data_IF_352826096152
#
_entry.id   IF_352826096152
#
_cell.length_a   1.000
_cell.length_b   1.000
_cell.length_c   1.000
_cell.angle_alpha   90.00
_cell.angle_beta   90.00
_cell.angle_gamma   90.00
#
_symmetry.space_group_name_H-M   'P 1'
#
loop_
_entity.id
_entity.type
_entity.pdbx_description
1 polymer ?
#
# COMPACT_ATOMS: atom_id res chain seq x y z
N UNK A 1 -14.75 31.60 -42.64
CA UNK A 1 -14.05 30.65 -40.78
C UNK A 1 -15.29 31.44 -40.31
N UNK A 2 -16.13 30.41 -39.92
CA UNK A 2 -17.59 31.19 -38.93
C UNK A 2 -16.99 31.28 -37.88
N UNK A 3 -16.93 32.43 -37.27
CA UNK A 3 -17.19 32.56 -35.54
C UNK A 3 -17.49 32.05 -34.34
N UNK A 4 -17.86 30.77 -35.11
CA UNK A 4 -19.02 29.60 -34.14
C UNK A 4 -17.64 28.94 -32.63
N UNK A 5 -16.41 28.80 -33.65
CA UNK A 5 -15.70 27.90 -33.38
C UNK A 5 -15.00 28.62 -31.64
N UNK A 6 -14.66 29.98 -31.45
CA UNK A 6 -14.04 30.38 -30.17
C UNK A 6 -14.70 29.99 -28.92
N UNK A 7 -15.96 29.15 -28.57
CA UNK A 7 -16.34 28.89 -27.35
C UNK A 7 -16.58 27.50 -27.13
N UNK A 8 -16.36 26.79 -27.76
CA UNK A 8 -16.08 25.47 -27.89
C UNK A 8 -15.37 24.89 -26.51
N UNK A 9 -15.71 24.17 -25.50
CA UNK A 9 -14.39 23.91 -24.37
C UNK A 9 -13.28 23.12 -25.01
N UNK A 10 -12.33 23.27 -24.26
CA UNK A 10 -11.17 22.37 -25.42
C UNK A 10 -11.53 21.07 -25.16
N UNK A 11 -11.71 20.10 -26.31
CA UNK A 11 -11.74 18.53 -26.37
C UNK A 11 -10.95 17.73 -25.69
N UNK A 12 -11.29 17.68 -24.63
CA UNK A 12 -10.40 16.20 -23.83
C UNK A 12 -9.89 14.85 -25.25
N UNK A 13 -8.53 15.01 -25.78
CA UNK A 13 -8.24 13.98 -26.53
C UNK A 13 -8.45 12.31 -26.13
N UNK A 14 -8.74 11.47 -26.66
CA UNK A 14 -8.99 9.90 -25.92
C UNK A 14 -7.47 9.35 -25.50
N UNK A 15 -6.37 9.81 -26.29
CA UNK A 15 -5.14 9.47 -26.25
C UNK A 15 -4.20 10.34 -24.47
N UNK A 16 -5.37 10.89 -24.03
CA UNK A 16 -5.06 11.85 -22.29
C UNK A 16 -5.55 10.67 -21.53
N UNK A 17 -5.84 9.91 -21.55
CA UNK A 17 -6.86 9.04 -20.45
C UNK A 17 -6.30 7.47 -21.22
N UNK A 18 -6.06 7.04 -19.78
CA UNK A 18 -6.07 5.23 -19.70
C UNK A 18 -6.94 4.14 -20.26
N UNK A 19 -6.25 2.87 -20.33
CA UNK A 19 -8.17 2.43 -20.58
C UNK A 19 -8.99 1.79 -19.22
N UNK A 20 -8.51 2.39 -18.19
CA UNK A 20 -8.76 2.74 -17.32
C UNK A 20 -9.99 3.89 -17.10
N UNK A 21 -9.87 4.77 -17.42
CA UNK A 21 -10.46 6.17 -17.33
C UNK A 21 -9.88 7.18 -16.84
N UNK A 22 -8.91 6.67 -16.21
CA UNK A 22 -7.99 7.34 -15.11
C UNK A 22 -6.75 8.60 -16.49
N UNK A 23 -6.79 9.65 -15.94
CA UNK A 23 -5.72 10.60 -16.39
C UNK A 23 -4.56 10.51 -16.74
N UNK A 24 -3.98 10.30 -17.89
CA UNK A 24 -2.55 10.09 -18.38
C UNK A 24 -1.43 10.99 -18.58
N UNK A 25 -2.13 12.13 -18.59
CA UNK A 25 -1.52 13.05 -18.17
C UNK A 25 -2.03 14.39 -17.13
N UNK A 26 -1.48 15.71 -17.25
CA UNK A 26 -2.01 16.66 -16.28
C UNK A 26 -2.49 17.61 -17.20
N UNK A 27 -3.96 18.13 -16.63
CA UNK A 27 -5.20 19.04 -17.56
C UNK A 27 -4.27 20.57 -17.67
N UNK A 28 -3.59 21.02 -16.03
CA UNK A 28 -3.04 22.57 -16.47
C UNK A 28 -1.38 22.32 -17.06
N UNK A 29 -0.75 21.12 -16.25
CA UNK A 29 0.16 21.27 -16.91
C UNK A 29 0.84 19.29 -17.16
N UNK A 30 1.27 19.23 -18.44
CA UNK A 30 1.45 17.98 -19.26
C UNK A 30 2.11 17.00 -18.01
N UNK A 31 3.49 17.44 -17.25
CA UNK A 31 3.76 16.44 -16.36
C UNK A 31 3.23 16.69 -15.40
N UNK A 32 2.44 17.60 -14.47
CA UNK A 32 2.22 17.65 -12.88
C UNK A 32 0.64 17.36 -12.99
N UNK A 33 0.26 16.66 -11.88
CA UNK A 33 -1.33 16.32 -11.82
C UNK A 33 -1.96 17.01 -10.53
N UNK A 34 -3.18 17.99 -11.34
CA UNK A 34 -3.88 18.29 -10.38
C UNK A 34 -4.13 17.63 -9.22
N UNK A 35 -4.50 17.57 -8.46
CA UNK A 35 -5.32 16.96 -7.25
C UNK A 35 -6.24 15.90 -7.64
N UNK A 36 -7.41 16.38 -8.37
CA UNK A 36 -8.39 15.45 -9.05
C UNK A 36 -7.88 14.83 -10.12
N UNK A 37 -7.12 14.80 -10.54
CA UNK A 37 -6.58 13.95 -11.14
C UNK A 37 -5.71 12.60 -10.72
N UNK A 38 -5.04 12.91 -9.87
CA UNK A 38 -4.00 12.46 -8.85
C UNK A 38 -5.62 11.12 -8.03
N UNK A 39 -6.28 11.90 -7.90
CA UNK A 39 -7.46 11.33 -6.87
C UNK A 39 -8.22 10.39 -7.78
N UNK A 40 -8.59 10.80 -9.36
CA UNK A 40 -9.48 9.97 -9.77
C UNK A 40 -8.38 8.47 -10.37
N UNK A 41 -6.82 8.82 -10.43
CA UNK A 41 -5.74 7.65 -10.47
C UNK A 41 -5.84 6.67 -9.78
N UNK A 42 -5.98 7.42 -8.29
CA UNK A 42 -5.97 6.20 -6.85
C UNK A 42 -7.41 5.50 -7.11
N UNK A 43 -8.63 6.51 -7.50
CA UNK A 43 -10.04 5.52 -7.52
C UNK A 43 -10.03 4.35 -8.77
N UNK A 44 -9.27 4.78 -9.55
CA UNK A 44 -8.97 3.59 -10.62
C UNK A 44 -8.14 2.49 -10.11
N UNK A 45 -6.96 2.32 -9.41
CA UNK A 45 -5.94 1.74 -8.60
C UNK A 45 -6.86 1.30 -7.49
N UNK A 46 -7.80 1.69 -7.02
CA UNK A 46 -8.59 1.29 -5.82
C UNK A 46 -9.52 -0.07 -6.09
N UNK A 47 -10.42 0.05 -7.05
CA UNK A 47 -10.97 -0.42 -7.90
C UNK A 47 -10.35 -1.72 -8.41
N UNK A 48 -9.84 -1.56 -9.21
CA UNK A 48 -8.19 -2.98 -9.33
C UNK A 48 -8.14 -3.80 -8.11
N UNK A 49 -7.71 -3.07 -7.09
CA UNK A 49 -8.12 -3.93 -5.84
C UNK A 49 -9.06 -4.37 -5.37
N UNK A 50 -10.54 -3.63 -5.15
CA UNK A 50 -11.66 -3.75 -4.80
C UNK A 50 -11.94 -5.40 -6.07
N UNK A 51 -11.73 -5.20 -7.25
CA UNK A 51 -12.42 -6.41 -7.92
C UNK A 51 -11.59 -7.66 -8.23
N UNK A 52 -10.30 -7.83 -7.68
CA UNK A 52 -9.65 -8.67 -7.56
C UNK A 52 -10.21 -9.83 -7.04
N UNK A 53 -9.65 -11.10 -7.28
CA UNK A 53 -10.27 -12.61 -6.83
C UNK A 53 -9.34 -12.52 -5.59
N UNK A 54 -10.10 -13.33 -4.06
CA UNK A 54 -9.42 -13.72 -3.03
C UNK A 54 -8.14 -14.63 -3.70
N UNK A 55 -8.17 -14.75 -4.78
CA UNK A 55 -6.78 -16.20 -5.01
C UNK A 55 -5.93 -14.85 -5.25
N UNK A 56 -6.00 -13.76 -6.18
CA UNK A 56 -5.06 -12.90 -6.38
C UNK A 56 -4.26 -12.21 -5.47
N UNK A 57 -5.45 -11.81 -4.62
CA UNK A 57 -5.47 -10.95 -3.17
C UNK A 57 -4.65 -11.65 -2.99
N UNK A 58 -4.90 -12.88 -2.29
CA UNK A 58 -3.90 -13.96 -1.40
C UNK A 58 -2.36 -13.86 -1.80
N UNK A 59 -2.26 -14.60 -3.42
CA UNK A 59 -0.74 -14.67 -3.71
C UNK A 59 -0.10 -13.82 -3.73
N UNK A 60 -1.10 -12.51 -4.22
CA UNK A 60 0.20 -10.77 -4.38
C UNK A 60 0.24 -10.73 -3.24
N UNK A 61 -0.62 -11.06 -1.81
CA UNK A 61 -0.43 -10.79 -0.06
C UNK A 61 0.67 -11.16 0.16
N UNK A 62 0.64 -12.49 -0.13
CA UNK A 62 1.90 -13.87 0.35
C UNK A 62 3.42 -13.24 -0.33
N UNK A 63 3.41 -12.56 -1.89
CA UNK A 63 4.65 -12.14 -2.39
C UNK A 63 5.50 -10.94 -1.35
N UNK A 64 4.13 -9.96 -1.45
CA UNK A 64 4.66 -8.59 -0.51
C UNK A 64 5.31 -9.13 0.70
N UNK A 65 4.36 -10.27 1.41
CA UNK A 65 5.19 -11.10 2.27
C UNK A 65 6.37 -10.94 2.62
N UNK A 66 6.66 -12.08 1.39
CA UNK A 66 8.12 -12.56 1.50
C UNK A 66 8.69 -11.28 1.28
N UNK A 67 8.78 -10.51 0.48
CA UNK A 67 9.68 -9.82 -0.02
C UNK A 67 9.81 -8.66 1.34
N UNK A 68 9.15 -8.37 1.79
CA UNK A 68 9.28 -7.93 3.53
C UNK A 68 10.86 -8.33 4.22
N UNK A 69 10.83 -9.88 4.29
CA UNK A 69 11.98 -10.40 4.49
C UNK A 69 13.47 -9.73 3.92
N UNK A 70 13.53 -9.19 2.98
CA UNK A 70 14.73 -8.08 2.14
C UNK A 70 14.36 -7.26 2.74
N UNK A 71 14.13 -6.14 3.60
CA UNK A 71 13.96 -5.53 4.43
C UNK A 71 14.33 -5.79 6.22
N UNK A 72 13.80 -6.86 6.18
CA UNK A 72 14.38 -7.24 8.15
C UNK A 72 16.18 -7.88 7.52
N UNK A 73 16.28 -8.58 6.81
CA UNK A 73 18.20 -8.61 6.20
C UNK A 73 18.41 -7.67 5.83
N UNK A 74 18.36 -6.49 5.36
CA UNK A 74 19.03 -5.32 5.14
C UNK A 74 19.02 -4.76 7.06
N UNK A 75 17.85 -4.57 7.54
CA UNK A 75 18.10 -4.01 8.80
C UNK A 75 18.94 -4.99 9.96
N UNK A 76 18.94 -6.20 9.99
CA UNK A 76 19.54 -6.89 10.74
C UNK A 76 20.60 -6.82 10.23
N UNK A 77 21.49 -7.07 9.50
CA UNK A 77 22.78 -7.04 8.56
C UNK A 77 23.25 -5.59 8.91
N UNK A 78 22.63 -4.65 8.63
CA UNK A 78 22.69 -3.04 9.04
C UNK A 78 23.25 -2.80 10.39
N UNK A 79 22.23 -3.77 11.46
CA UNK A 79 22.35 -3.40 12.92
C UNK A 79 24.18 -3.98 13.60
N UNK A 80 24.17 -5.32 12.84
CA UNK A 80 25.16 -6.22 12.59
C UNK A 80 26.40 -4.95 12.17
N UNK A 81 26.27 -4.38 10.97
CA UNK A 81 27.67 -3.67 10.69
C UNK A 81 27.74 -2.62 11.53
N UNK A 82 26.76 -1.98 11.86
CA UNK A 82 26.95 -0.40 12.05
C UNK A 82 26.20 -0.44 13.75
N UNK A 83 26.39 -0.66 14.74
CA UNK A 83 25.70 -1.22 15.93
C UNK A 83 25.48 0.17 16.31
N UNK A 84 26.58 1.27 16.29
CA UNK A 84 26.31 2.83 16.99
C UNK A 84 26.04 3.61 15.99
N UNK A 85 25.55 3.07 14.77
CA UNK A 85 25.09 4.37 13.90
C UNK A 85 23.22 4.14 12.97
N UNK A 86 22.32 4.28 13.57
CA UNK A 86 21.30 3.96 12.96
C UNK A 86 20.86 4.34 12.22
N UNK A 87 21.82 5.78 11.61
CA UNK A 87 21.43 5.76 9.63
C UNK A 87 22.05 5.28 9.10
N UNK A 88 23.49 4.49 9.32
CA UNK A 88 23.89 3.35 8.56
C UNK A 88 23.24 2.54 8.18
N UNK A 89 22.95 1.68 10.08
CA UNK A 89 22.47 0.26 10.18
C UNK A 89 20.94 0.25 9.28
N UNK A 90 19.96 1.25 8.75
CA UNK A 90 19.06 1.74 8.04
C UNK A 90 18.79 1.36 6.42
N UNK A 91 20.35 2.31 5.94
CA UNK A 91 19.83 2.52 4.55
C UNK A 91 19.58 0.95 3.70
N UNK A 92 19.83 -0.43 3.82
CA UNK A 92 19.61 -1.28 3.33
C UNK A 92 17.55 -1.48 3.67
N UNK A 93 16.96 -0.88 4.63
CA UNK A 93 15.70 -1.36 5.15
C UNK A 93 15.03 -1.13 3.91
N UNK A 94 15.00 -0.22 2.96
CA UNK A 94 13.77 0.59 1.77
C UNK A 94 13.59 -1.19 0.71
N UNK A 95 14.70 -1.84 0.61
CA UNK A 95 14.59 -2.34 -0.58
C UNK A 95 14.05 -3.65 -0.28
N UNK A 96 13.18 -3.69 0.42
CA UNK A 96 11.86 -5.16 0.19
C UNK A 96 11.11 -4.27 -0.21
N UNK A 97 10.44 -3.07 0.79
CA UNK A 97 9.39 -2.17 -0.22
C UNK A 97 9.38 -1.52 -0.99
N UNK A 98 10.78 -1.76 -2.01
CA UNK A 98 10.91 -1.46 -3.43
C UNK A 98 10.63 -2.75 -4.29
N UNK A 99 10.41 -3.85 -3.93
CA UNK A 99 10.15 -4.74 -4.14
C UNK A 99 8.84 -5.14 -4.41
N UNK A 100 8.33 -4.44 -3.40
CA UNK A 100 6.75 -4.44 -3.42
C UNK A 100 5.92 -3.62 -4.07
N UNK A 101 6.57 -2.57 -4.19
CA UNK A 101 5.35 -0.97 -4.92
C UNK A 101 5.61 -1.16 -6.50
N UNK A 102 6.97 -1.45 -6.55
CA UNK A 102 7.31 -1.48 -7.98
C UNK A 102 6.96 -2.78 -8.28
N UNK A 103 6.56 -4.07 -8.04
CA UNK A 103 6.27 -4.78 -8.23
C UNK A 103 5.04 -5.69 -8.39
N UNK A 104 4.14 -4.33 -7.68
CA UNK A 104 2.83 -4.20 -7.56
C UNK A 104 2.02 -5.50 -6.66
N UNK A 105 2.96 -5.86 -5.63
CA UNK A 105 2.09 -6.82 -4.57
C UNK A 105 1.40 -5.92 -3.31
N UNK A 106 0.34 -7.11 -2.98
CA UNK A 106 -0.43 -6.00 -2.31
C UNK A 106 -0.01 -6.31 -0.90
N UNK A 107 0.14 -4.99 -0.67
CA UNK A 107 0.38 -4.64 1.00
C UNK A 107 -0.60 -3.78 2.18
N UNK A 108 -0.78 -4.85 2.88
CA UNK A 108 -2.09 -4.57 3.71
C UNK A 108 -1.87 -3.12 4.29
N UNK A 109 -0.59 -2.22 4.29
CA UNK A 109 -0.49 -0.95 4.69
C UNK A 109 -0.81 0.17 3.18
N UNK A 110 -0.75 -0.75 2.13
CA UNK A 110 -0.81 0.27 1.13
C UNK A 110 -2.54 0.57 0.73
N UNK A 111 -3.21 -0.78 1.00
CA UNK A 111 -4.85 -0.65 1.28
C UNK A 111 -5.10 0.28 2.32
N UNK A 112 -5.23 0.72 3.05
CA UNK A 112 -5.71 1.86 3.39
C UNK A 112 -6.15 3.58 3.29
N UNK A 113 -5.22 3.58 2.35
CA UNK A 113 -5.99 4.82 1.45
C UNK A 113 -6.46 4.60 0.29
N UNK A 114 -6.44 3.68 -0.74
CA UNK A 114 -7.51 3.85 -2.17
C UNK A 114 -8.80 2.96 -1.92
N UNK A 115 -8.90 1.97 -1.01
CA UNK A 115 -10.13 0.89 -0.51
C UNK A 115 -10.69 2.17 0.74
N UNK A 116 -10.16 2.54 1.13
CA UNK A 116 -10.98 3.26 2.35
C UNK A 116 -11.72 4.62 1.89
N UNK A 117 -10.90 5.20 0.79
CA UNK A 117 -11.60 6.21 -0.03
C UNK A 117 -13.27 5.19 -1.10
N UNK A 118 -12.79 4.73 -1.33
CA UNK A 118 -13.90 4.01 -2.17
C UNK A 118 -15.21 3.49 -0.89
N UNK A 119 -14.82 3.51 0.19
CA UNK A 119 -16.39 3.27 1.29
C UNK A 119 -16.49 4.56 1.45
N UNK A 120 -15.47 5.39 1.89
CA UNK A 120 -15.90 7.11 2.27
C UNK A 120 -17.02 7.59 1.45
N UNK A 121 -16.56 7.31 0.05
CA UNK A 121 -17.41 8.27 -1.45
C UNK A 121 -18.58 7.13 -1.33
N UNK A 122 -19.02 6.02 -0.65
CA UNK A 122 -19.83 5.19 -1.01
C UNK A 122 -19.81 3.92 -2.09
N UNK A 123 -18.54 4.16 -3.00
CA UNK A 123 -17.90 3.23 -3.65
C UNK A 123 -17.67 1.83 -3.89
N UNK A 124 -17.34 1.40 -2.40
CA UNK A 124 -17.23 -0.19 -1.99
C UNK A 124 -18.13 -0.08 -0.60
N UNK A 125 -18.29 -1.23 -0.33
CA UNK A 125 -19.07 -1.47 1.22
C UNK A 125 -18.06 -1.79 2.20
N UNK A 126 -18.29 -1.68 3.28
CA UNK A 126 -17.42 -1.86 4.36
C UNK A 126 -16.49 -3.26 5.10
N UNK A 127 -17.86 -4.07 4.46
CA UNK A 127 -17.57 -5.32 4.50
C UNK A 127 -16.79 -6.28 3.60
N UNK A 128 -16.87 -5.62 2.44
CA UNK A 128 -15.73 -5.52 1.16
C UNK A 128 -14.27 -5.16 1.51
N UNK A 129 -14.23 -3.91 1.94
CA UNK A 129 -12.84 -3.08 2.69
C UNK A 129 -12.32 -4.04 3.60
N UNK A 130 -13.14 -4.96 4.80
CA UNK A 130 -12.74 -5.54 5.72
C UNK A 130 -12.12 -7.28 5.22
N UNK A 131 -12.90 -7.34 4.06
CA UNK A 131 -12.14 -8.82 3.50
C UNK A 131 -11.30 -8.39 2.83
N UNK A 132 -10.84 -7.47 1.65
CA UNK A 132 -9.47 -7.12 1.25
C UNK A 132 -8.53 -7.12 2.50
N UNK A 133 -8.91 -6.46 3.48
CA UNK A 133 -7.96 -6.38 4.61
C UNK A 133 -7.80 -7.10 4.86
N UNK A 134 -8.17 -8.57 5.60
CA UNK A 134 -7.94 -9.65 6.18
C UNK A 134 -7.13 -10.62 5.52
N UNK A 135 -7.66 -10.49 4.10
CA UNK A 135 -6.90 -11.62 3.29
C UNK A 135 -5.51 -11.22 2.63
N UNK A 136 -5.47 -10.08 2.60
CA UNK A 136 -3.85 -9.17 2.57
C UNK A 136 -3.11 -9.59 3.54
N UNK A 137 -4.05 -8.95 4.91
CA UNK A 137 -3.03 -9.16 6.26
C UNK A 137 -2.29 -10.43 6.23
N UNK A 138 -3.43 -11.60 6.43
CA UNK A 138 -3.11 -12.61 6.72
C UNK A 138 -2.40 -13.21 5.64
N UNK A 139 -2.07 -12.79 4.63
CA UNK A 139 -1.11 -13.36 3.39
C UNK A 139 0.25 -12.87 3.44
N UNK A 140 0.49 -11.73 3.79
CA UNK A 140 1.44 -10.60 3.79
C UNK A 140 2.12 -11.34 5.20
N UNK A 141 1.70 -11.43 6.65
CA UNK A 141 2.63 -12.29 7.41
C UNK A 141 2.66 -13.62 7.62
N UNK A 142 1.94 -14.25 6.83
CA UNK A 142 2.56 -15.74 6.13
C UNK A 142 3.39 -15.39 5.30
N UNK A 143 3.33 -14.59 4.58
CA UNK A 143 4.84 -15.03 3.26
C UNK A 143 6.09 -14.65 4.08
N UNK A 144 5.83 -13.29 4.87
CA UNK A 144 6.48 -13.07 6.14
C UNK A 144 7.22 -14.10 7.16
N UNK A 145 6.16 -15.13 7.75
CA UNK A 145 6.34 -15.88 7.96
C UNK A 145 7.08 -16.79 7.71
N UNK A 146 7.08 -17.14 6.30
CA UNK A 146 7.80 -18.34 5.33
C UNK A 146 9.12 -17.55 5.57
N UNK A 147 9.47 -16.86 5.16
CA UNK A 147 11.32 -16.46 4.65
C UNK A 147 11.71 -16.07 5.80
N UNK A 148 10.97 -15.65 6.87
CA UNK A 148 11.85 -15.68 8.40
C UNK A 148 11.89 -17.00 9.15
N UNK A 149 10.95 -17.45 8.95
CA UNK A 149 11.33 -19.45 9.61
C UNK A 149 12.37 -20.03 8.99
N UNK A 150 13.19 -19.24 7.50
CA UNK A 150 13.79 -20.18 6.87
C UNK A 150 15.53 -19.16 7.29
N UNK A 151 15.40 -18.18 7.70
CA UNK A 151 16.49 -17.01 8.13
C UNK A 151 16.59 -17.69 9.58
N UNK A 152 15.38 -17.89 10.50
CA UNK A 152 15.76 -18.27 12.02
C UNK A 152 16.40 -20.01 11.70
N UNK A 153 16.24 -20.61 11.02
CA UNK A 153 16.77 -22.40 10.95
C UNK A 153 17.62 -22.20 9.83
N UNK A 154 18.18 -21.27 8.98
CA UNK A 154 19.42 -21.24 8.24
C UNK A 154 20.75 -20.24 8.52
N UNK A 155 21.73 -20.78 7.98
CA UNK A 155 22.83 -19.61 8.05
C UNK A 155 23.10 -18.42 6.87
N UNK A 156 21.50 -18.25 6.32
CA UNK A 156 21.85 -16.95 5.33
C UNK A 156 21.97 -15.76 6.33
N UNK A 157 21.56 -15.42 7.74
CA UNK A 157 22.36 -14.56 7.92
C UNK A 157 23.47 -15.01 9.05
N UNK A 158 24.51 -14.11 9.04
CA UNK A 158 25.90 -14.15 10.32
C UNK A 158 25.06 -14.41 11.32
N UNK A 159 26.01 -14.82 12.36
CA UNK A 159 25.65 -14.90 13.82
C UNK A 159 25.73 -13.69 14.18
N UNK A 160 26.26 -12.60 13.93
CA UNK A 160 26.10 -11.60 14.29
C UNK A 160 24.54 -10.50 13.80
N UNK A 161 24.15 -10.86 12.62
CA UNK A 161 22.37 -10.43 12.06
C UNK A 161 21.60 -11.31 12.91
N UNK A 162 21.88 -12.17 12.78
CA UNK A 162 20.92 -12.88 13.34
C UNK A 162 20.69 -12.39 15.40
N UNK A 163 21.56 -11.94 15.65
CA UNK A 163 21.72 -11.73 17.11
C UNK A 163 20.80 -10.45 17.10
N UNK A 164 21.64 -9.44 16.23
CA UNK A 164 20.85 -8.31 16.58
C UNK A 164 19.25 -7.98 15.74
N UNK A 165 18.82 -8.94 14.94
CA UNK A 165 17.46 -9.71 14.48
C UNK A 165 15.90 -10.23 15.72
N UNK A 166 17.48 -10.40 16.71
CA UNK A 166 16.57 -10.86 18.26
C UNK A 166 16.50 -10.03 18.74
N UNK A 167 17.19 -8.93 18.54
CA UNK A 167 16.83 -7.93 19.89
C UNK A 167 16.01 -6.93 19.27
N UNK A 168 15.19 -6.73 18.11
CA UNK A 168 13.88 -5.98 17.38
C UNK A 168 12.82 -5.84 18.19
N UNK A 169 12.24 -7.29 18.80
CA UNK A 169 11.06 -7.39 19.89
C UNK A 169 11.16 -6.89 21.25
N UNK A 170 11.88 -7.71 21.91
CA UNK A 170 13.11 -7.13 23.08
C UNK A 170 12.82 -5.40 23.07
N UNK A 171 13.28 -4.40 22.07
CA UNK A 171 13.48 -3.52 21.92
C UNK A 171 12.14 -2.49 21.72
N UNK A 172 11.14 -3.30 20.43
CA UNK A 172 9.76 -2.78 20.51
C UNK A 172 9.38 -2.93 22.07
N UNK A 173 9.22 -3.91 22.70
CA UNK A 173 8.41 -4.00 24.33
C UNK A 173 8.88 -2.91 24.95
N UNK A 174 10.03 -2.46 25.13
CA UNK A 174 10.43 -1.22 26.00
C UNK A 174 10.05 0.20 25.58
N UNK A 175 9.63 0.37 24.71
CA UNK A 175 8.82 1.31 24.37
C UNK A 175 7.68 1.53 24.61
N UNK A 176 6.67 0.43 24.91
CA UNK A 176 5.74 0.68 25.81
C UNK A 176 4.20 0.52 24.58
N UNK A 177 2.86 -0.07 24.90
CA UNK A 177 1.88 0.08 24.51
C UNK A 177 1.89 1.47 23.25
N UNK A 178 1.32 2.59 23.70
CA UNK A 178 1.15 3.73 23.65
C UNK A 178 2.12 4.39 22.59
N UNK A 179 3.34 4.07 22.92
CA UNK A 179 3.84 5.21 21.70
C UNK A 179 4.41 4.22 20.98
N UNK A 180 4.53 2.94 20.73
CA UNK A 180 4.70 2.09 20.24
C UNK A 180 2.80 2.42 19.38
N UNK A 181 1.66 2.44 19.35
CA UNK A 181 0.82 2.50 18.28
C UNK A 181 1.28 3.89 17.87
N UNK A 182 1.38 5.26 18.58
CA UNK A 182 1.38 6.51 17.84
C UNK A 182 2.64 7.12 16.75
N UNK A 183 3.75 5.76 16.94
CA UNK A 183 5.11 5.38 16.01
C UNK A 183 4.48 4.85 14.99
N UNK A 184 3.89 4.05 15.14
CA UNK A 184 3.16 3.16 13.99
C UNK A 184 2.06 3.99 12.99
N UNK A 185 1.20 4.67 14.02
CA UNK A 185 0.46 5.78 13.10
C UNK A 185 1.30 6.55 12.76
N UNK A 186 2.32 7.27 12.95
CA UNK A 186 3.49 8.14 11.74
C UNK A 186 3.38 7.08 10.36
N UNK A 187 3.93 5.93 10.72
CA UNK A 187 4.57 4.60 9.89
C UNK A 187 2.96 4.14 8.71
N UNK A 188 2.58 4.63 9.48
CA UNK A 188 0.76 4.31 8.70
C UNK A 188 -0.09 5.50 7.51
N UNK A 189 0.53 6.57 8.19
CA UNK A 189 0.72 8.50 7.82
C UNK A 189 1.67 8.17 6.49
N UNK A 190 2.95 7.70 6.86
CA UNK A 190 3.95 7.71 5.45
C UNK A 190 3.83 6.83 4.42
N UNK A 191 2.91 5.77 4.80
CA UNK A 191 3.02 4.61 3.40
C UNK A 191 1.49 4.98 2.77
N UNK A 192 0.73 5.53 3.37
CA UNK A 192 -0.24 6.10 2.59
C UNK A 192 0.20 7.12 1.90
N UNK A 193 0.81 8.06 2.08
CA UNK A 193 1.35 8.80 1.67
C UNK A 193 2.20 8.68 0.39
N UNK A 194 3.16 7.78 0.57
CA UNK A 194 3.90 7.21 -0.39
C UNK A 194 2.71 6.42 -1.27
N UNK A 195 1.89 6.07 -1.23
CA UNK A 195 1.02 5.53 -2.14
C UNK A 195 -0.12 7.11 -3.08
N UNK A 196 0.02 8.10 -2.56
CA UNK A 196 -0.40 9.15 -2.92
C UNK A 196 0.33 9.78 -4.08
N UNK A 197 2.29 9.81 -3.44
CA UNK A 197 3.39 10.78 -4.22
C UNK A 197 3.89 9.44 -5.93
N UNK A 198 2.91 7.99 -5.49
CA UNK A 198 3.65 6.97 -6.52
C UNK A 198 2.17 7.26 -7.61
N UNK A 199 1.40 7.21 -6.65
CA UNK A 199 0.21 7.94 -7.59
C UNK A 199 0.04 9.17 -8.95
N UNK A 200 1.05 10.07 -7.98
CA UNK A 200 1.35 11.43 -9.01
C UNK A 200 2.50 11.36 -9.45
N UNK A 201 3.17 10.18 -9.18
CA UNK A 201 4.90 10.46 -9.94
C UNK A 201 4.56 9.39 -11.43
N UNK A 202 5.25 9.86 -12.55
CA UNK A 202 5.24 9.97 -13.52
C UNK A 202 6.43 8.87 -13.93
N UNK A 203 7.59 9.00 -13.91
CA UNK A 203 8.46 8.38 -13.92
C UNK A 203 8.95 7.43 -13.24
N UNK A 204 9.72 6.07 -13.15
CA UNK A 204 10.01 5.31 -12.52
C UNK A 204 11.05 5.67 -11.51
N UNK A 205 11.98 6.83 -11.68
CA UNK A 205 13.46 6.88 -10.77
C UNK A 205 12.38 7.96 -10.15
N UNK A 206 11.87 8.36 -10.00
CA UNK A 206 10.86 9.58 -8.77
C UNK A 206 10.01 8.45 -8.06
N UNK A 207 9.52 7.41 -8.41
CA UNK A 207 9.20 6.30 -7.85
C UNK A 207 9.83 5.64 -7.00
N UNK A 208 11.11 5.23 -7.05
CA UNK A 208 11.99 4.50 -6.48
C UNK A 208 12.66 5.77 -5.50
N UNK A 209 12.72 6.58 -6.14
CA UNK A 209 13.29 7.67 -4.80
C UNK A 209 12.65 8.01 -3.63
N UNK A 210 10.79 8.12 -3.99
CA UNK A 210 10.03 8.29 -2.92
C UNK A 210 10.02 7.44 -2.15
N UNK A 211 9.34 6.08 -2.54
CA UNK A 211 9.57 4.92 -2.29
C UNK A 211 11.19 4.77 -1.16
N UNK A 212 12.08 4.67 -1.70
CA UNK A 212 13.52 4.71 -0.66
C UNK A 212 12.79 5.41 0.24
N UNK A 213 13.19 6.63 0.10
CA UNK A 213 13.45 8.30 1.44
C UNK A 213 12.23 7.45 2.20
N UNK A 214 11.17 8.07 1.81
CA UNK A 214 10.01 7.50 2.96
C UNK A 214 10.10 6.52 3.80
N UNK A 215 10.30 4.71 3.21
CA UNK A 215 10.76 3.86 3.48
C UNK A 215 12.07 3.80 4.62
N UNK A 216 12.98 4.88 4.34
CA UNK A 216 14.16 4.57 4.84
C UNK A 216 13.72 5.96 5.83
N UNK A 217 12.85 6.49 6.56
CA UNK A 217 12.57 6.82 7.72
C UNK A 217 11.83 6.44 8.21
N UNK A 218 11.15 5.30 8.04
CA UNK A 218 11.06 4.42 9.01
C UNK A 218 11.26 4.12 10.27
N UNK A 219 12.35 3.13 9.86
CA UNK A 219 13.35 2.63 10.97
C UNK A 219 14.31 3.79 11.66
N UNK A 220 14.67 5.13 10.95
CA UNK A 220 15.85 5.63 11.64
C UNK A 220 15.13 6.46 12.18
N UNK A 221 13.69 6.78 12.03
CA UNK A 221 13.48 7.78 12.87
C UNK A 221 12.58 6.45 14.00
N UNK A 222 13.03 5.28 14.06
CA UNK A 222 12.18 4.09 14.78
C UNK A 222 10.61 4.38 15.40
N UNK A 223 9.89 4.48 13.75
CA UNK A 223 8.42 3.69 13.44
C UNK A 223 8.62 2.41 13.32
N UNK A 224 7.06 2.31 13.28
CA UNK A 224 6.95 0.29 13.24
C UNK A 224 6.03 0.31 12.24
N UNK A 225 5.92 -0.69 11.07
CA UNK A 225 5.36 -0.89 10.13
C UNK A 225 4.92 -2.37 10.23
N UNK A 226 3.55 -2.30 10.58
CA UNK A 226 3.06 -3.72 10.57
C UNK A 226 3.20 -5.29 10.06
N UNK A 227 3.46 -4.86 9.23
CA UNK A 227 4.16 -6.68 8.21
C UNK A 227 6.05 -6.19 8.58
N UNK A 228 6.55 -5.47 9.10
CA UNK A 228 8.25 -5.75 8.78
C UNK A 228 7.94 -6.15 10.43
N UNK A 229 7.17 -5.46 11.62
CA UNK A 229 7.17 -5.87 12.68
C UNK A 229 6.56 -7.04 12.92
N UNK A 230 5.71 -7.84 11.81
CA UNK A 230 4.92 -8.95 12.00
C UNK A 230 5.98 -9.62 11.86
N UNK A 231 6.91 -9.54 10.55
CA UNK A 231 8.14 -10.77 10.41
C UNK A 231 9.25 -10.70 11.47
N UNK A 232 9.44 -9.53 12.42
CA UNK A 232 10.30 -9.30 13.70
C UNK A 232 9.45 -10.26 14.71
N UNK A 233 8.51 -9.74 15.06
CA UNK A 233 7.73 -10.69 15.75
C UNK A 233 7.95 -12.42 15.51
N UNK A 234 7.49 -12.93 14.42
CA UNK A 234 7.80 -14.25 13.82
C UNK A 234 9.03 -14.52 13.94
N UNK A 235 9.69 -14.19 13.75
CA UNK A 235 11.03 -14.58 13.62
C UNK A 235 11.71 -14.72 14.99
N UNK A 236 11.48 -13.75 16.22
CA UNK A 236 11.83 -14.35 17.52
C UNK A 236 11.34 -15.79 18.02
N UNK A 237 9.90 -15.83 17.39
CA UNK A 237 9.30 -16.86 17.56
C UNK A 237 9.81 -18.30 17.36
N UNK A 238 10.14 -17.78 15.98
CA UNK A 238 10.88 -19.02 15.27
C UNK A 238 12.54 -19.80 15.94
N UNK A 239 12.79 -18.24 16.62
CA UNK A 239 14.48 -18.62 16.92
C UNK A 239 14.19 -19.24 18.30
N UNK A 240 13.21 -19.50 18.87
CA UNK A 240 13.09 -20.43 20.16
C UNK A 240 14.14 -20.05 21.50
N UNK A 241 14.53 -18.84 21.54
CA UNK A 241 15.07 -18.20 22.87
C UNK A 241 14.31 -18.04 24.09
N UNK A 242 15.02 -17.77 25.45
CA UNK A 242 14.95 -17.35 25.94
C UNK A 242 14.25 -15.78 26.00
N UNK A 243 12.24 -15.57 26.35
CA UNK A 243 12.05 -13.76 26.48
C UNK A 243 10.49 -14.20 26.38
N UNK A 244 9.62 -12.91 25.84
CA UNK A 244 8.12 -12.80 26.12
C UNK A 244 7.74 -13.76 25.47
N UNK A 245 6.68 -14.40 26.23
CA UNK A 245 5.52 -14.85 25.82
C UNK A 245 4.71 -15.25 24.44
N UNK A 246 4.44 -15.67 24.11
CA UNK A 246 3.54 -15.24 22.43
C UNK A 246 2.33 -14.34 22.39
N UNK A 247 1.89 -14.31 23.64
CA UNK A 247 0.58 -13.23 24.49
C UNK A 247 1.19 -12.00 23.82
N UNK A 248 2.15 -12.25 25.16
CA UNK A 248 2.92 -10.66 24.82
C UNK A 248 3.31 -9.46 23.42
N UNK A 249 4.29 -10.75 22.80
CA UNK A 249 4.42 -10.54 21.66
C UNK A 249 3.29 -9.80 20.57
N UNK A 250 2.75 -10.39 20.68
CA UNK A 250 1.59 -10.27 19.49
C UNK A 250 0.62 -9.32 20.42
N UNK A 251 0.25 -8.76 21.69
CA UNK A 251 -0.55 -7.96 22.11
C UNK A 251 0.27 -6.52 22.65
N UNK A 252 1.20 -6.82 23.03
CA UNK A 252 1.89 -5.33 23.66
C UNK A 252 3.08 -4.77 22.82
N UNK A 253 3.19 -5.69 21.42
CA UNK A 253 4.12 -5.16 20.26
C UNK A 253 3.24 -5.32 19.11
N UNK A 254 2.55 -6.19 18.22
CA UNK A 254 2.27 -6.09 17.03
C UNK A 254 1.02 -5.62 16.84
N UNK A 255 -0.07 -5.74 17.89
CA UNK A 255 -1.33 -5.38 18.02
C UNK A 255 -1.33 -3.84 17.67
N UNK A 256 -0.68 -2.93 18.96
CA UNK A 256 -0.65 -1.55 18.89
C UNK A 256 0.35 -0.93 17.19
N UNK A 257 0.67 -1.87 16.71
CA UNK A 257 1.59 -1.69 15.78
C UNK A 257 0.23 -1.51 14.38
N UNK A 258 -0.26 -2.63 14.16
CA UNK A 258 -1.27 -2.80 13.50
C UNK A 258 -2.26 -1.76 13.31
N UNK A 259 -2.80 -1.28 14.73
CA UNK A 259 -3.63 -0.45 15.09
C UNK A 259 -3.28 0.86 14.63
N UNK A 260 -2.23 1.31 14.91
CA UNK A 260 -1.42 2.49 14.76
C UNK A 260 -1.57 2.82 13.06
N UNK A 261 -0.57 1.57 12.49
CA UNK A 261 -0.88 1.99 10.82
C UNK A 261 -2.03 1.83 10.61
N UNK A 262 -3.27 1.46 10.44
CA UNK A 262 -4.21 1.22 10.20
C UNK A 262 -5.36 2.59 10.48
N UNK A 263 -5.19 3.17 11.50
CA UNK A 263 -5.78 4.59 12.05
C UNK A 263 -4.75 5.60 11.36
N UNK A 264 -3.13 4.95 11.16
CA UNK A 264 -2.60 6.67 10.50
C UNK A 264 -3.37 7.02 8.81
N UNK A 265 -2.87 4.94 8.45
CA UNK A 265 -3.46 5.32 6.61
C UNK A 265 -4.89 5.98 6.44
N UNK A 266 -6.06 5.86 7.59
CA UNK A 266 -7.19 5.91 7.30
C UNK A 266 -7.14 7.36 7.79
N UNK A 267 -6.69 8.05 8.41
CA UNK A 267 -6.87 9.93 9.01
C UNK A 267 -5.87 10.44 7.88
N UNK A 268 -5.30 10.29 7.17
CA UNK A 268 -4.67 10.99 6.35
C UNK A 268 -5.79 10.86 4.85
N UNK A 269 -6.75 9.66 4.59
CA UNK A 269 -7.55 9.41 3.65
C UNK A 269 -9.06 10.69 4.04
N UNK A 270 -8.95 10.78 5.91
CA UNK A 270 -10.38 11.70 6.18
C UNK A 270 -10.01 12.88 6.12
N UNK A 271 -9.06 13.37 6.29
CA UNK A 271 -8.22 14.45 6.50
C UNK A 271 -8.07 15.37 4.89
N UNK A 272 -7.49 14.39 4.07
CA UNK A 272 -7.78 15.27 2.58
C UNK A 272 -9.05 14.92 1.97
N UNK A 273 -9.79 13.95 2.29
CA UNK A 273 -11.39 14.34 1.82
C UNK A 273 -12.10 15.43 2.37
N UNK A 274 -12.07 15.56 4.01
CA UNK A 274 -13.12 16.66 4.82
C UNK A 274 -12.60 17.82 3.87
N UNK A 275 -11.40 18.14 3.86
CA UNK A 275 -10.59 19.46 2.95
C UNK A 275 -11.48 19.66 1.78
N UNK A 276 -11.77 18.73 1.13
CA UNK A 276 -12.38 18.61 -0.53
C UNK A 276 -14.60 18.48 -0.54
N UNK A 277 -14.74 18.56 0.44
CA UNK A 277 -16.20 18.20 0.27
C UNK A 277 -16.93 19.31 -0.44
N UNK A 278 -16.76 20.01 -1.55
CA UNK A 278 -17.41 20.67 -2.33
C UNK A 278 -17.15 20.07 -3.71
N UNK A 279 -16.31 19.01 -4.53
CA UNK A 279 -15.98 19.18 -5.28
C UNK A 279 -16.82 17.35 -6.16
N UNK A 280 -17.70 18.05 -7.32
CA UNK A 280 -18.53 17.29 -7.99
C UNK A 280 -18.23 15.66 -7.80
N UNK A 281 -19.82 15.41 -7.68
CA UNK A 281 -20.28 14.08 -7.97
C UNK A 281 -19.73 13.08 -9.50
N UNK A 282 -19.09 12.97 -9.21
CA UNK A 282 -18.90 11.49 -10.81
C UNK A 282 -20.05 11.37 -11.02
N UNK A 283 -20.41 12.05 -12.83
CA UNK A 283 -21.72 11.77 -12.99
C UNK A 283 -22.38 10.63 -13.09
N UNK A 284 -21.70 9.43 -13.00
CA UNK A 284 -22.03 8.25 -13.95
C UNK A 284 -21.76 7.12 -13.12
N UNK A 285 -21.71 7.01 -11.77
CA UNK A 285 -21.06 6.12 -10.71
C UNK A 285 -22.43 5.61 -9.58
N UNK A 286 -22.83 4.45 -9.98
CA UNK A 286 -23.51 3.55 -8.86
C UNK A 286 -23.30 3.68 -7.16
N UNK A 287 -24.09 4.38 -6.30
CA UNK A 287 -23.74 4.90 -5.01
C UNK A 287 -24.67 3.27 -4.48
N UNK A 288 -23.77 3.39 -3.40
CA UNK A 288 -24.62 2.21 -2.45
C UNK A 288 -25.34 2.88 -1.51
N UNK A 289 -26.04 2.43 -1.16
CA UNK A 289 -27.08 2.77 0.32
C UNK A 289 -26.81 2.50 1.38
N UNK A 290 -26.97 2.91 1.99
CA UNK A 290 -26.36 2.66 4.18
C UNK A 290 -26.46 1.51 3.62
N UNK A 291 -27.40 0.28 3.78
CA UNK A 291 -27.74 -0.85 3.59
C UNK A 291 -26.38 -1.17 3.28
N UNK A 292 -26.41 -1.18 1.78
CA UNK A 292 -25.57 -2.02 0.73
C UNK A 292 -23.63 -1.38 1.09
N UNK A 293 -23.59 -0.41 1.74
CA UNK A 293 -22.36 -0.10 2.26
C UNK A 293 -22.09 -0.71 3.70
N UNK A 294 -22.83 -1.11 4.70
CA UNK A 294 -22.76 -1.89 6.39
C UNK A 294 -22.95 -3.21 5.92
N UNK A 295 -23.82 -3.37 4.93
CA UNK A 295 -23.68 -4.86 4.78
C UNK A 295 -23.87 -5.71 3.83
N UNK A 296 -23.34 -5.15 2.34
CA UNK A 296 -23.16 -6.28 1.56
C UNK A 296 -21.36 -6.40 1.55
N UNK A 297 -21.64 -7.26 0.03
CA UNK A 297 -20.01 -7.36 -0.40
C UNK A 297 -19.53 -6.33 -1.93
N UNK A 298 -20.43 -5.34 -1.73
CA UNK A 298 -20.67 -5.11 -3.47
C UNK A 298 -19.59 -3.94 -3.86
N UNK A 299 -18.50 -4.26 -4.60
CA UNK A 299 -18.37 -2.45 -5.25
C UNK A 299 -19.01 -1.78 -6.31
N UNK A 300 -18.98 -0.54 -5.77
CA UNK A 300 -19.96 0.31 -6.52
C UNK A 300 -19.67 0.77 -8.03
N UNK A 301 -18.55 0.56 -8.71
CA UNK A 301 -18.44 0.68 -9.77
C UNK A 301 -18.15 -0.45 -10.37
N UNK A 302 -18.02 -0.91 -11.95
CA UNK A 302 -17.49 -1.27 -12.67
C UNK A 302 -16.65 -0.17 -13.57
N UNK A 303 -15.66 -0.21 -13.31
CA UNK A 303 -14.44 0.45 -14.65
C UNK A 303 -15.06 -1.08 -15.36
N UNK A 304 -15.14 -0.68 -16.87
CA UNK A 304 -15.47 -1.35 -18.20
C UNK A 304 -13.91 -1.55 -18.27
N UNK A 305 -13.05 -2.13 -17.74
CA UNK A 305 -11.69 -2.59 -17.53
C UNK A 305 -11.32 -3.32 -17.92
N UNK A 306 -10.80 -3.97 -18.92
CA UNK A 306 -9.97 -5.26 -19.75
C UNK A 306 -8.90 -5.47 -19.22
N UNK A 307 -8.81 -6.85 -17.90
CA UNK A 307 -7.90 -7.27 -16.66
C UNK A 307 -6.62 -7.67 -17.63
N UNK A 308 -5.53 -7.05 -17.48
CA UNK A 308 -4.20 -7.66 -18.18
C UNK A 308 -4.63 -9.17 -18.66
N UNK A 309 -4.49 -9.93 -19.70
CA UNK A 309 -4.62 -10.98 -19.89
C UNK A 309 -6.38 -11.68 -20.53
N UNK A 310 -7.06 -10.91 -20.32
CA UNK A 310 -8.14 -10.80 -21.36
C UNK A 310 -8.14 -10.29 -22.54
N UNK A 311 -8.17 -11.32 -23.64
CA UNK A 311 -8.19 -10.69 -24.98
C UNK A 311 -9.41 -10.17 -25.28
N UNK A 312 -8.65 -8.94 -26.04
CA UNK A 312 -9.90 -8.42 -26.86
C UNK A 312 -10.42 -8.95 -27.51
N UNK A 313 -11.94 -8.83 -27.26
CA UNK A 313 -12.43 -9.93 -28.35
C UNK A 313 -12.63 -8.86 -29.85
N UNK A 314 -12.48 -10.06 -30.54
CA UNK A 314 -12.66 -9.06 -31.86
C UNK A 314 -13.47 -8.09 -32.56
N UNK A 315 -14.47 -7.61 -31.75
CA UNK A 315 -14.87 -6.67 -31.90
C UNK A 315 -14.77 -5.79 -32.17
N UNK A 316 -13.64 -5.49 -30.98
CA UNK A 316 -13.13 -3.91 -30.88
C UNK A 316 -12.10 -3.55 -31.79
N UNK A 317 -11.74 -3.84 -32.40
CA UNK A 317 -10.59 -3.86 -33.70
C UNK A 317 -10.84 -3.70 -35.11
N UNK A 318 -12.95 -4.02 -35.13
CA UNK A 318 -13.51 -3.59 -35.85
C UNK A 318 -13.67 -2.11 -35.53
N UNK A 319 -14.09 -1.32 -34.40
CA UNK A 319 -14.59 0.20 -34.09
C UNK A 319 -13.18 0.82 -34.48
N UNK A 320 -11.88 0.45 -34.12
CA UNK A 320 -10.91 1.30 -34.91
C UNK A 320 -10.72 1.17 -36.78
N UNK A 321 -10.79 0.14 -37.17
CA UNK A 321 -10.34 -0.07 -38.58
C UNK A 321 -11.49 1.18 -39.70
N UNK A 322 -12.65 1.63 -38.71
CA UNK A 322 -14.04 2.07 -39.64
C UNK A 322 -13.69 3.57 -39.42
N UNK A 323 -12.81 3.91 -38.89
CA UNK A 323 -12.70 5.58 -38.75
C UNK A 323 -11.33 6.30 -39.42
N UNK A 324 -10.92 5.45 -40.16
CA UNK A 324 -9.66 5.67 -41.30
C UNK A 324 -10.06 6.09 -42.73
#
# INVERSE_FOLDING_TARGET
MSDRDKDSPPRIRKRDRAASGAPASGWALGDRFAWEEIHQRLLASADEVIGSTTRELFFSGFTAGFAIVLTFIGYAVGRANFPNNDFLATILYPIGFLYIILGRYELYTENTLPPVKLVLTRLASLPLLLHVWIVVLTANILGAGVGVFILANTNVLSPEAMRAGAEFVPHGLEIGWWDMFFKALFAGWLVAGVVWLNTAARDTISRVITIYLVFYMIPTVGLFHVVSSGAEALFFVFLGVPGPGLFIIFYEFWLPVLLGNTFGGVVLVALANYAQSEQRRYPEIRVLSLRELLFSLKGGRPFDTPRPGFRLTEEDEKTETRNE
#
